data_IF_037871670360
#
_entry.id   IF_037871670360
#
_cell.length_a   1.000
_cell.length_b   1.000
_cell.length_c   1.000
_cell.angle_alpha   90.00
_cell.angle_beta   90.00
_cell.angle_gamma   90.00
#
_symmetry.space_group_name_H-M   'P 1'
#
loop_
_entity.id
_entity.type
_entity.pdbx_description
1 polymer ?
#
# COMPACT_ATOMS: atom_id res chain seq x y z
N UNK A 1 -0.47 19.34 -23.60
CA UNK A 1 -0.36 18.08 -22.71
C UNK A 1 0.81 17.19 -23.45
N UNK A 2 1.90 16.74 -22.45
CA UNK A 2 2.92 16.19 -22.72
C UNK A 2 2.58 14.68 -23.50
N UNK A 3 3.70 14.28 -24.58
CA UNK A 3 3.55 13.10 -24.96
C UNK A 3 2.84 11.41 -23.75
N UNK A 4 3.64 11.82 -22.69
CA UNK A 4 3.71 10.98 -21.72
C UNK A 4 2.12 10.19 -21.21
N UNK A 5 1.23 11.25 -21.21
CA UNK A 5 -0.31 11.20 -20.76
C UNK A 5 -0.81 10.14 -22.01
N UNK A 6 -0.52 9.60 -22.91
CA UNK A 6 -1.30 8.84 -24.13
C UNK A 6 -0.98 7.20 -23.95
N UNK A 7 0.23 6.97 -23.19
CA UNK A 7 0.55 5.40 -23.36
C UNK A 7 -0.14 5.03 -21.50
N UNK A 8 -0.77 3.80 -21.75
CA UNK A 8 -1.36 3.44 -20.68
C UNK A 8 0.27 3.15 -19.21
N UNK A 9 -0.46 3.05 -18.17
CA UNK A 9 0.91 3.49 -17.19
C UNK A 9 1.07 1.84 -17.06
N UNK A 10 0.14 0.99 -16.81
CA UNK A 10 0.24 -0.57 -16.64
C UNK A 10 0.68 -1.16 -18.18
N UNK A 11 1.15 -1.62 -18.15
CA UNK A 11 1.59 -2.40 -19.89
C UNK A 11 0.41 -3.72 -19.42
N UNK A 12 0.77 -4.42 -20.84
CA UNK A 12 0.15 -5.92 -20.40
C UNK A 12 0.89 -6.84 -19.63
N UNK A 13 1.91 -6.70 -19.73
CA UNK A 13 2.77 -7.93 -18.62
C UNK A 13 2.41 -7.13 -17.40
N UNK A 14 2.69 -6.04 -17.32
CA UNK A 14 2.27 -5.31 -15.86
C UNK A 14 0.34 -6.16 -15.22
N UNK A 15 -0.43 -6.05 -15.92
CA UNK A 15 -1.79 -6.44 -15.84
C UNK A 15 -1.75 -8.16 -15.96
N UNK A 16 -0.97 -8.55 -17.06
CA UNK A 16 -0.56 -10.31 -17.00
C UNK A 16 0.06 -10.74 -15.20
N UNK A 17 1.10 -10.10 -14.89
CA UNK A 17 1.48 -10.07 -13.86
C UNK A 17 0.48 -9.77 -11.91
N UNK A 18 -0.58 -8.44 -12.34
CA UNK A 18 -1.44 -8.39 -11.61
C UNK A 18 -2.28 -9.63 -11.53
N UNK A 19 -3.08 -10.38 -12.27
CA UNK A 19 -3.84 -10.95 -12.52
C UNK A 19 -3.43 -12.37 -11.98
N UNK A 20 -2.01 -12.76 -12.22
CA UNK A 20 -0.83 -13.79 -11.49
C UNK A 20 -0.79 -13.66 -10.14
N UNK A 21 -0.42 -12.47 -9.56
CA UNK A 21 -0.07 -11.91 -8.39
C UNK A 21 -0.87 -11.27 -7.42
N UNK A 22 -2.06 -10.75 -8.20
CA UNK A 22 -2.88 -10.27 -7.16
C UNK A 22 -2.55 -8.50 -6.46
N UNK A 23 -0.96 -8.19 -6.89
CA UNK A 23 -0.54 -6.60 -6.85
C UNK A 23 0.00 -5.97 -8.17
N UNK A 24 0.62 -5.01 -8.15
CA UNK A 24 1.10 -4.31 -9.85
C UNK A 24 1.64 -3.16 -8.59
N UNK A 25 2.91 -2.72 -8.96
CA UNK A 25 3.45 -1.47 -9.16
C UNK A 25 3.50 -0.52 -10.52
N UNK A 26 2.85 0.43 -9.92
CA UNK A 26 2.60 1.55 -11.29
C UNK A 26 3.42 2.34 -10.86
N UNK A 27 4.75 2.26 -11.76
CA UNK A 27 5.84 3.28 -11.82
C UNK A 27 6.00 4.62 -12.08
N UNK A 28 6.27 5.56 -10.93
CA UNK A 28 6.42 6.90 -11.39
C UNK A 28 4.35 7.25 -11.49
N UNK A 29 3.57 6.49 -10.66
CA UNK A 29 2.61 7.21 -11.15
C UNK A 29 2.24 8.81 -10.88
N UNK A 30 3.02 9.05 -9.94
CA UNK A 30 3.39 10.51 -9.72
C UNK A 30 4.81 11.31 -9.64
N UNK A 31 4.41 12.38 -10.23
CA UNK A 31 6.16 13.08 -9.65
C UNK A 31 7.04 13.35 -9.01
N UNK A 32 7.72 13.03 -8.47
CA UNK A 32 8.87 13.10 -7.53
C UNK A 32 8.29 14.65 -6.94
N UNK A 33 8.03 15.38 -7.77
CA UNK A 33 7.73 16.84 -6.98
C UNK A 33 6.99 16.75 -6.09
N UNK A 34 5.30 16.28 -6.35
CA UNK A 34 4.20 15.97 -5.87
C UNK A 34 4.37 14.75 -4.76
N UNK A 35 5.05 14.22 -5.05
CA UNK A 35 5.56 13.03 -3.83
C UNK A 35 6.45 14.05 -2.64
N UNK A 36 7.39 14.52 -2.88
CA UNK A 36 8.28 15.54 -2.17
C UNK A 36 7.42 16.14 -1.19
N UNK A 37 6.69 17.27 -1.78
CA UNK A 37 5.63 18.28 -1.59
C UNK A 37 4.55 17.27 -0.46
N UNK A 38 4.16 15.95 -0.65
CA UNK A 38 2.89 15.02 0.21
C UNK A 38 4.10 14.70 1.48
N UNK A 39 5.37 14.26 0.91
CA UNK A 39 5.98 14.02 2.23
C UNK A 39 6.04 14.89 3.26
N UNK A 40 6.77 15.91 2.76
CA UNK A 40 6.59 17.28 3.79
C UNK A 40 5.63 17.36 4.11
N UNK A 41 4.56 18.06 3.72
CA UNK A 41 3.37 17.96 4.52
C UNK A 41 3.12 16.78 5.43
N UNK A 42 3.07 15.84 5.70
CA UNK A 42 3.66 15.13 6.40
C UNK A 42 4.20 15.12 7.63
N UNK A 43 5.43 15.34 7.70
CA UNK A 43 6.41 16.03 8.21
C UNK A 43 6.02 17.72 9.35
N UNK A 44 5.59 17.97 8.37
CA UNK A 44 5.32 19.60 9.23
C UNK A 44 3.77 18.92 9.93
N UNK A 45 3.19 18.12 9.22
CA UNK A 45 1.70 17.98 10.20
C UNK A 45 1.71 17.30 11.55
N UNK A 46 3.16 16.39 11.74
CA UNK A 46 3.72 15.63 12.58
C UNK A 46 4.45 16.51 13.58
N UNK A 47 5.13 17.80 12.90
CA UNK A 47 5.74 18.51 13.67
C UNK A 47 7.15 18.00 13.84
N UNK A 48 7.48 17.23 12.79
CA UNK A 48 8.73 16.21 12.86
C UNK A 48 9.62 17.08 12.08
N UNK A 49 11.10 17.09 12.54
CA UNK A 49 11.78 17.30 11.34
C UNK A 49 12.60 16.19 10.80
N UNK A 50 12.80 16.00 9.50
CA UNK A 50 13.63 14.76 8.93
C UNK A 50 15.06 14.86 9.72
N UNK A 51 15.54 15.62 9.69
CA UNK A 51 17.17 16.08 9.98
C UNK A 51 17.37 15.83 11.34
N UNK A 52 15.88 15.91 12.11
CA UNK A 52 16.12 15.62 14.03
C UNK A 52 15.32 14.84 14.09
N UNK A 53 16.22 13.35 14.30
CA UNK A 53 15.49 12.05 15.16
C UNK A 53 14.94 11.72 16.22
N UNK A 54 15.36 13.30 17.00
CA UNK A 54 14.47 13.27 18.69
C UNK A 54 13.21 13.64 18.28
N UNK A 55 12.89 14.36 17.34
CA UNK A 55 11.40 14.53 16.96
C UNK A 55 10.86 13.48 16.97
N UNK A 56 11.14 12.52 15.75
CA UNK A 56 10.07 11.55 15.42
C UNK A 56 9.26 10.29 16.31
N UNK A 57 10.25 10.64 17.84
CA UNK A 57 9.05 9.51 18.38
C UNK A 57 8.74 10.40 19.63
N UNK A 58 7.55 11.00 19.44
CA UNK A 58 6.37 11.82 20.70
C UNK A 58 6.31 11.35 22.00
N UNK A 59 6.32 12.07 22.94
CA UNK A 59 5.78 11.38 24.30
C UNK A 59 4.37 11.84 24.80
N UNK A 60 3.01 11.31 25.18
CA UNK A 60 3.08 10.13 24.68
C UNK A 60 3.33 9.28 23.02
N UNK A 61 3.69 7.73 22.85
CA UNK A 61 4.25 7.45 21.40
C UNK A 61 2.93 7.52 20.52
N UNK A 62 2.96 7.87 19.05
CA UNK A 62 1.78 7.60 18.34
C UNK A 62 1.32 6.10 18.57
N UNK A 63 0.34 6.07 18.44
CA UNK A 63 -0.77 4.58 18.82
C UNK A 63 -0.67 3.65 17.34
N UNK A 64 -0.21 4.45 16.21
CA UNK A 64 -0.23 3.73 14.72
C UNK A 64 1.11 4.85 14.10
N UNK A 65 1.44 4.07 12.95
CA UNK A 65 2.26 5.16 11.25
C UNK A 65 1.16 5.93 10.97
N UNK A 66 0.00 5.45 10.60
CA UNK A 66 -1.09 6.44 10.31
C UNK A 66 -1.37 7.83 10.54
N UNK A 67 -1.62 8.39 9.49
CA UNK A 67 -1.61 9.98 9.83
C UNK A 67 -2.66 10.82 9.57
N UNK A 68 -3.29 11.24 10.11
CA UNK A 68 -4.66 11.82 10.17
C UNK A 68 -4.90 12.92 8.97
N UNK A 69 -4.17 13.03 8.24
CA UNK A 69 -4.00 14.18 7.24
C UNK A 69 -5.16 14.18 5.94
N UNK A 70 -6.07 13.93 6.01
CA UNK A 70 -7.03 13.98 4.76
C UNK A 70 -6.89 14.46 3.82
N UNK A 71 -7.35 16.11 4.38
CA UNK A 71 -7.96 16.87 3.51
C UNK A 71 -6.87 18.24 2.62
N UNK A 72 -5.35 17.52 3.45
CA UNK A 72 -3.95 18.13 2.71
C UNK A 72 -4.06 18.77 1.63
N UNK A 73 -4.07 19.55 1.05
CA UNK A 73 -3.71 19.57 -1.06
C UNK A 73 -3.05 18.77 -1.33
N UNK A 74 -1.59 18.52 -0.44
CA UNK A 74 -0.30 18.02 -1.08
C UNK A 74 -0.87 16.81 -1.71
N UNK A 75 -2.11 15.82 -0.64
CA UNK A 75 -2.06 14.51 -0.80
C UNK A 75 -3.24 14.38 -1.89
N UNK A 76 -4.16 15.39 -2.01
CA UNK A 76 -4.76 15.80 -3.14
C UNK A 76 -4.25 15.64 -4.86
N UNK A 77 -3.49 16.71 -4.77
CA UNK A 77 -2.45 17.07 -6.00
C UNK A 77 -2.35 15.67 -6.38
N UNK A 78 -1.79 14.39 -5.27
CA UNK A 78 -1.19 13.02 -5.83
C UNK A 78 -2.84 12.18 -6.24
N UNK A 79 -3.88 11.98 -5.27
CA UNK A 79 -5.24 11.50 -5.37
C UNK A 79 -5.63 11.89 -6.76
N UNK A 80 -5.56 13.09 -7.17
CA UNK A 80 -6.18 13.39 -8.35
C UNK A 80 -5.07 13.24 -9.78
N UNK A 81 -4.03 12.47 -9.44
CA UNK A 81 -3.08 12.34 -10.47
C UNK A 81 -3.64 11.85 -11.55
N UNK A 82 -3.81 12.49 -12.78
CA UNK A 82 -3.90 11.51 -14.08
C UNK A 82 -3.06 9.60 -14.09
N UNK A 83 -2.15 9.47 -14.08
CA UNK A 83 -1.60 8.40 -14.22
C UNK A 83 -2.47 7.55 -12.57
N UNK A 84 -2.02 8.01 -11.55
CA UNK A 84 -2.93 7.49 -10.40
C UNK A 84 -4.35 6.64 -11.06
N UNK A 85 -5.27 7.60 -11.55
CA UNK A 85 -6.81 7.79 -12.13
C UNK A 85 -6.42 6.47 -13.01
N UNK A 86 -5.73 6.79 -13.94
CA UNK A 86 -5.64 5.65 -15.08
C UNK A 86 -4.81 4.78 -14.62
N UNK A 87 -3.46 4.04 -13.93
CA UNK A 87 -3.32 2.78 -13.27
C UNK A 87 -4.42 2.09 -12.38
N UNK A 88 -5.65 2.68 -11.69
CA UNK A 88 -6.36 2.39 -11.17
C UNK A 88 -8.07 1.49 -12.44
N UNK A 89 -7.67 2.50 -12.67
CA UNK A 89 -8.81 2.57 -14.02
C UNK A 89 -8.75 0.98 -15.01
N UNK A 90 -7.18 1.13 -15.45
CA UNK A 90 -6.77 -0.44 -16.10
C UNK A 90 -7.19 -1.71 -14.90
N UNK A 91 -6.66 -1.60 -14.03
CA UNK A 91 -7.16 -2.74 -12.57
C UNK A 91 -8.86 -3.26 -12.53
N UNK A 92 -9.25 -1.73 -12.66
CA UNK A 92 -10.76 -1.93 -12.69
C UNK A 92 -11.66 -2.73 -14.00
N UNK A 93 -10.45 -2.73 -15.09
CA UNK A 93 -11.28 -2.17 -16.45
C UNK A 93 -12.20 -1.37 -16.56
N UNK A 94 -12.24 0.13 -15.78
CA UNK A 94 -13.43 0.92 -15.95
C UNK A 94 -12.90 1.94 -15.24
N UNK A 95 -13.14 3.54 -16.39
CA UNK A 95 -12.66 4.66 -15.91
C UNK A 95 -13.57 5.57 -15.43
N UNK A 96 -14.98 5.12 -14.70
CA UNK A 96 -15.91 5.36 -14.13
C UNK A 96 -15.46 5.59 -13.08
N UNK A 97 -14.01 5.79 -12.14
CA UNK A 97 -13.95 5.50 -10.39
C UNK A 97 -14.52 6.85 -9.68
N UNK A 98 -14.47 6.80 -9.03
CA UNK A 98 -14.65 7.69 -7.35
C UNK A 98 -13.32 7.50 -7.35
N UNK A 99 -12.68 9.09 -6.20
CA UNK A 99 -11.45 8.86 -5.75
C UNK A 99 -11.92 8.32 -4.38
N UNK A 100 -11.21 7.91 -3.68
CA UNK A 100 -11.09 7.10 -2.13
C UNK A 100 -10.67 7.72 -1.54
N UNK A 101 -10.48 8.88 -0.34
CA UNK A 101 -9.09 9.41 0.29
C UNK A 101 -9.07 8.90 1.80
N UNK A 102 -7.94 8.63 2.18
CA UNK A 102 -7.56 8.09 3.04
C UNK A 102 -6.13 8.78 3.90
N UNK A 103 -5.89 8.12 4.76
CA UNK A 103 -4.27 8.87 5.59
C UNK A 103 -2.81 8.91 5.17
N UNK A 104 -2.42 9.73 5.88
CA UNK A 104 -0.67 9.35 5.00
C UNK A 104 -0.04 8.57 6.01
N UNK A 105 1.21 8.01 6.07
CA UNK A 105 1.60 7.35 6.54
C UNK A 105 3.49 7.58 7.08
N UNK A 106 3.66 7.48 8.28
CA UNK A 106 4.77 7.68 8.73
C UNK A 106 5.79 6.94 9.24
N UNK A 107 5.99 5.62 8.83
CA UNK A 107 7.29 5.02 9.65
C UNK A 107 8.73 5.18 10.04
N UNK A 108 8.98 5.67 10.95
CA UNK A 108 10.39 5.98 10.95
C UNK A 108 11.72 4.82 11.76
N UNK A 109 12.75 4.09 11.48
CA UNK A 109 12.90 3.74 11.91
C UNK A 109 12.65 3.02 13.51
N UNK A 110 12.35 1.38 14.07
CA UNK A 110 12.41 1.47 15.29
C UNK A 110 13.44 1.59 16.13
N UNK A 111 13.99 2.21 17.10
CA UNK A 111 14.56 2.50 18.05
C UNK A 111 15.03 1.23 19.02
N UNK A 112 13.90 0.07 19.01
CA UNK A 112 14.00 -0.94 19.21
C UNK A 112 14.43 -2.33 18.29
N UNK A 113 15.70 -2.80 18.66
CA UNK A 113 15.97 -3.88 17.43
C UNK A 113 15.33 -5.08 17.17
N UNK A 114 14.82 -4.88 18.56
CA UNK A 114 14.00 -6.78 18.77
C UNK A 114 12.30 -6.16 18.65
N UNK A 115 11.85 -5.31 18.34
CA UNK A 115 9.87 -4.62 17.97
C UNK A 115 10.08 -5.36 16.69
N UNK A 116 8.81 -6.40 17.06
CA UNK A 116 7.86 -7.29 16.16
C UNK A 116 7.25 -6.39 14.94
N UNK A 117 7.77 -7.14 13.78
CA UNK A 117 6.92 -6.54 12.66
C UNK A 117 5.69 -6.36 12.59
N UNK A 118 4.82 -5.78 12.31
CA UNK A 118 3.37 -6.29 11.99
C UNK A 118 3.16 -7.01 11.29
N UNK A 119 2.35 -8.29 11.66
CA UNK A 119 2.13 -9.21 11.32
C UNK A 119 1.10 -8.95 9.87
N UNK A 120 1.03 -9.66 9.09
CA UNK A 120 0.16 -9.96 7.84
C UNK A 120 -1.22 -9.97 8.26
N UNK A 121 -2.20 -9.52 7.37
CA UNK A 121 -3.80 -9.32 8.35
C UNK A 121 -4.63 -8.99 6.62
N UNK A 122 -6.04 -8.80 6.47
CA UNK A 122 -6.80 -8.54 5.53
C UNK A 122 -7.86 -7.29 6.33
N UNK A 123 -8.13 -6.28 5.81
CA UNK A 123 -8.89 -5.30 5.90
C UNK A 123 -10.16 -5.66 5.13
N UNK A 124 -10.15 -6.55 4.45
CA UNK A 124 -11.58 -7.30 4.33
C UNK A 124 -12.26 -7.97 5.40
N UNK A 125 -13.69 -8.50 5.33
CA UNK A 125 -13.83 -9.60 6.14
C UNK A 125 -14.00 -10.90 5.46
N UNK A 126 -12.68 -11.96 5.59
CA UNK A 126 -12.76 -12.84 4.82
C UNK A 126 -13.62 -14.24 5.27
N UNK A 127 -14.45 -13.70 6.22
CA UNK A 127 -15.55 -14.27 6.20
C UNK A 127 -17.03 -14.77 5.15
N UNK A 128 -16.97 -13.52 4.54
CA UNK A 128 -18.35 -13.46 4.17
C UNK A 128 -17.62 -13.66 2.20
N UNK A 129 -18.08 -14.91 1.78
CA UNK A 129 -17.47 -16.04 1.17
C UNK A 129 -18.72 -15.64 -0.39
N UNK A 130 -17.95 -15.72 -1.36
CA UNK A 130 -16.86 -15.71 -1.91
C UNK A 130 -16.48 -14.65 -2.10
N UNK A 131 -14.91 -13.76 -1.45
CA UNK A 131 -14.44 -12.61 -1.58
C UNK A 131 -14.45 -11.78 -2.47
N UNK A 132 -15.28 -10.48 -2.26
CA UNK A 132 -15.73 -9.76 -3.62
C UNK A 132 -14.17 -8.97 -4.41
N UNK A 133 -14.32 -8.67 -5.04
CA UNK A 133 -13.61 -8.11 -5.84
C UNK A 133 -12.91 -6.34 -5.38
N UNK A 134 -12.26 -6.36 -4.72
CA UNK A 134 -11.60 -4.87 -4.54
C UNK A 134 -10.37 -4.87 -4.29
N UNK A 135 -9.68 -3.55 -4.33
CA UNK A 135 -8.17 -3.25 -4.14
C UNK A 135 -7.74 -2.29 -3.54
N UNK A 136 -6.97 -1.98 -2.64
CA UNK A 136 -6.30 -1.03 -2.09
C UNK A 136 -5.12 -0.35 -2.47
N UNK A 137 -4.33 0.51 -2.37
CA UNK A 137 -2.93 1.06 -3.21
C UNK A 137 -2.59 1.71 -1.74
N UNK A 138 -1.11 2.00 -1.70
CA UNK A 138 -0.20 2.86 -1.65
C UNK A 138 0.42 3.42 -2.20
N UNK A 139 0.79 4.57 -2.00
CA UNK A 139 1.64 5.75 -2.68
C UNK A 139 3.26 5.83 -2.21
N UNK A 140 4.36 5.89 -2.68
CA UNK A 140 5.37 6.02 -1.94
C UNK A 140 5.72 7.49 -2.27
N UNK A 141 6.13 8.16 -1.48
CA UNK A 141 6.31 9.47 -0.88
C UNK A 141 8.18 9.78 -0.91
N UNK A 142 8.68 8.42 -0.62
CA UNK A 142 10.44 8.24 -0.38
C UNK A 142 10.58 6.39 -0.90
N UNK A 143 11.83 6.58 -1.11
CA UNK A 143 12.43 5.89 -1.84
C UNK A 143 12.43 4.51 -0.42
N UNK A 144 12.06 3.35 -0.47
CA UNK A 144 11.76 2.56 0.30
C UNK A 144 12.29 1.24 0.03
N UNK A 145 13.48 0.83 0.52
CA UNK A 145 14.06 -0.59 0.13
C UNK A 145 13.27 -1.47 1.00
N UNK A 146 13.22 -3.10 0.40
CA UNK A 146 12.65 -4.20 1.20
C UNK A 146 12.66 -4.71 2.59
N UNK A 147 13.36 -3.88 3.15
CA UNK A 147 13.80 -3.87 4.66
C UNK A 147 13.39 -2.66 5.49
N UNK A 148 12.77 -1.53 4.92
CA UNK A 148 12.73 -0.03 5.56
C UNK A 148 11.35 -0.01 5.68
N UNK A 149 10.09 -1.20 5.86
CA UNK A 149 8.87 -1.01 6.11
C UNK A 149 8.12 -0.86 4.69
N UNK A 150 8.44 -1.33 4.10
CA UNK A 150 8.04 -2.09 2.40
C UNK A 150 6.28 -2.42 2.81
N UNK A 151 6.04 -2.70 1.81
CA UNK A 151 4.74 -2.88 1.44
C UNK A 151 4.96 -4.47 1.60
N UNK A 152 4.38 -5.12 2.04
CA UNK A 152 4.38 -6.94 2.20
C UNK A 152 2.99 -7.59 1.88
N UNK A 153 3.06 -8.41 1.14
CA UNK A 153 1.99 -9.51 0.71
C UNK A 153 2.71 -10.60 0.48
N UNK A 154 1.59 -11.77 0.18
CA UNK A 154 1.21 -12.98 -0.32
C UNK A 154 1.04 -13.32 -1.82
N UNK A 155 1.76 -12.79 -2.82
CA UNK A 155 1.58 -13.24 -3.98
C UNK A 155 1.02 -13.90 -4.51
N UNK A 156 -0.07 -14.25 -5.24
CA UNK A 156 -1.32 -15.00 -5.61
C UNK A 156 -2.09 -15.54 -4.85
N UNK A 157 -2.27 -15.02 -3.44
CA UNK A 157 -3.38 -15.80 -2.39
C UNK A 157 -4.51 -15.70 -2.76
N UNK A 158 -4.92 -14.33 -3.79
CA UNK A 158 -5.94 -13.67 -4.15
C UNK A 158 -6.59 -15.35 -5.15
N UNK A 159 -6.04 -16.03 -5.88
CA UNK A 159 -6.22 -17.34 -6.43
C UNK A 159 -6.68 -18.73 -5.50
N UNK A 160 -6.23 -18.64 -4.37
CA UNK A 160 -6.26 -20.03 -3.65
C UNK A 160 -6.57 -19.64 -1.92
N UNK A 161 -7.10 -18.36 -2.19
CA UNK A 161 -7.73 -17.79 -1.02
C UNK A 161 -9.10 -18.80 -0.35
N UNK A 162 -9.79 -18.95 -0.84
CA UNK A 162 -10.87 -19.65 -0.74
C UNK A 162 -10.57 -20.97 -0.25
N UNK A 163 -10.18 -21.90 -1.31
CA UNK A 163 -9.27 -23.17 -1.29
C UNK A 163 -8.45 -23.17 0.47
N UNK A 164 -8.18 -22.48 0.71
CA UNK A 164 -7.02 -22.41 2.20
C UNK A 164 -8.12 -22.19 3.22
N UNK A 165 -9.02 -21.05 3.12
CA UNK A 165 -10.05 -21.06 3.67
C UNK A 165 -10.83 -22.18 4.18
N UNK A 166 -11.10 -23.15 3.20
CA UNK A 166 -12.05 -24.52 3.12
C UNK A 166 -10.82 -25.36 3.57
N UNK A 167 -9.70 -25.33 3.77
CA UNK A 167 -8.71 -26.59 4.51
C UNK A 167 -8.79 -26.00 5.73
N UNK A 168 -9.01 -25.24 6.52
CA UNK A 168 -8.47 -25.11 8.00
C UNK A 168 -9.74 -25.59 8.95
N UNK A 169 -8.74 -26.10 9.90
CA UNK A 169 -9.73 -27.24 10.89
C UNK A 169 -10.88 -25.96 10.87
N UNK A 170 -12.21 -26.52 12.17
CA UNK A 170 -13.05 -26.17 12.25
C UNK A 170 -12.88 -25.15 13.37
N UNK A 171 -13.31 -24.27 13.24
CA UNK A 171 -13.20 -23.75 14.76
C UNK A 171 -11.99 -22.62 14.35
N UNK A 172 -10.86 -22.66 13.49
CA UNK A 172 -9.65 -22.26 13.69
C UNK A 172 -9.72 -20.59 13.38
N UNK A 173 -9.12 -19.69 13.25
CA UNK A 173 -9.36 -18.01 13.04
C UNK A 173 -8.61 -17.88 12.04
N UNK A 174 -8.95 -17.71 10.45
CA UNK A 174 -8.09 -16.94 9.29
C UNK A 174 -6.78 -16.24 9.82
N UNK A 175 -7.47 -15.58 10.69
CA UNK A 175 -6.60 -14.42 11.23
C UNK A 175 -5.37 -14.92 12.30
N UNK A 176 -5.30 -15.62 12.77
CA UNK A 176 -4.22 -16.28 13.35
C UNK A 176 -3.41 -17.26 12.67
N UNK A 177 -3.45 -17.71 12.09
CA UNK A 177 -2.35 -18.29 11.55
C UNK A 177 -1.33 -17.75 10.93
N UNK A 178 -0.14 -18.23 10.69
CA UNK A 178 1.09 -17.81 10.25
C UNK A 178 0.99 -17.50 8.68
N UNK A 179 0.71 -16.65 8.28
CA UNK A 179 0.21 -15.92 6.89
C UNK A 179 1.87 -15.97 6.24
N UNK A 180 3.31 -15.60 6.76
CA UNK A 180 4.13 -15.45 6.39
C UNK A 180 4.70 -17.01 5.60
N UNK A 181 4.40 -17.81 6.35
CA UNK A 181 4.55 -19.52 5.38
C UNK A 181 4.09 -19.58 4.64
N UNK A 182 3.05 -18.57 4.12
CA UNK A 182 2.37 -18.83 2.49
C UNK A 182 3.03 -18.30 1.47
N UNK A 183 4.38 -17.71 2.08
CA UNK A 183 5.29 -17.42 1.14
C UNK A 183 5.73 -15.70 1.06
N UNK A 184 5.15 -14.85 1.85
CA UNK A 184 5.25 -13.36 2.15
C UNK A 184 6.07 -12.92 0.89
N UNK A 185 6.39 -11.66 0.55
CA UNK A 185 7.41 -10.97 0.24
C UNK A 185 7.15 -9.15 0.28
N UNK A 186 8.53 -8.69 0.83
CA UNK A 186 8.73 -7.17 0.69
C UNK A 186 8.77 -6.77 -0.84
N UNK A 187 8.16 -5.50 -1.26
CA UNK A 187 8.04 -4.84 -1.87
C UNK A 187 8.80 -3.74 -1.96
N UNK A 188 9.98 -3.54 -2.60
CA UNK A 188 10.66 -2.24 -2.64
C UNK A 188 9.87 -1.60 -3.22
N UNK A 189 10.01 -0.08 -3.31
CA UNK A 189 9.34 1.18 -4.21
C UNK A 189 10.04 2.51 -4.23
N UNK A 190 10.31 3.21 -5.11
CA UNK A 190 10.45 4.50 -6.06
C UNK A 190 9.68 5.58 -5.58
N UNK A 191 10.42 6.57 -4.62
CA UNK A 191 9.42 7.81 -4.73
C UNK A 191 8.28 8.29 -6.16
N UNK A 192 6.94 8.35 -6.08
CA UNK A 192 5.88 8.66 -6.78
C UNK A 192 5.26 7.09 -7.36
N UNK A 193 6.18 5.80 -6.75
CA UNK A 193 5.40 4.77 -7.49
C UNK A 193 4.09 4.66 -6.36
N UNK A 194 3.41 3.88 -7.15
CA UNK A 194 2.27 3.47 -7.02
C UNK A 194 1.90 1.71 -6.38
N UNK A 195 1.78 1.20 -5.36
CA UNK A 195 1.18 0.01 -5.35
C UNK A 195 -0.08 -0.07 -4.87
N UNK A 196 -0.67 -1.16 -5.87
CA UNK A 196 -2.39 -1.47 -5.77
C UNK A 196 -2.29 -3.36 -5.61
N UNK A 197 -2.78 -3.88 -4.64
CA UNK A 197 -3.21 -4.85 -4.30
C UNK A 197 -4.91 -5.01 -4.33
N UNK A 198 -5.06 -6.39 -4.19
CA UNK A 198 -6.52 -7.22 -4.33
C UNK A 198 -6.59 -7.00 -3.05
N UNK A 199 -7.93 -6.45 -2.28
CA UNK A 199 -8.50 -7.50 -1.25
C UNK A 199 -8.22 -8.28 0.00
N UNK A 200 -8.50 -9.16 -0.97
CA UNK A 200 -8.26 -11.00 -1.02
C UNK A 200 -6.84 -11.10 -0.65
N UNK A 201 -5.85 -10.10 -0.53
CA UNK A 201 -4.30 -10.69 -0.28
C UNK A 201 -3.52 -10.00 1.22
N UNK A 202 -3.59 -10.94 1.68
CA UNK A 202 -2.92 -10.46 3.03
C UNK A 202 -1.78 -9.65 3.09
N UNK A 203 -1.46 -8.36 3.58
CA UNK A 203 -0.85 -7.65 3.63
C UNK A 203 -0.63 -6.91 4.97
N UNK A 204 0.73 -5.93 4.62
CA UNK A 204 1.55 -5.53 6.02
C UNK A 204 2.78 -4.45 5.51
N UNK A 205 2.97 -4.17 6.80
CA UNK A 205 4.19 -3.18 6.05
C UNK A 205 5.43 -4.25 7.37
N UNK A 206 6.62 -4.16 6.19
CA UNK A 206 7.86 -4.84 7.00
C UNK A 206 8.12 -4.46 7.92
#
# INVERSE_FOLDING_TARGET
>A
MSSDNQSPILSQDDLDFWEKNGYVVAKKAVSEQNATRAAQAIWDFLEMDPENPDTWYPDPPRPSIMVEIYQNQALWDNRQAFRVHQAFSQVWNNEKLWVSFDRGSMNPPNRNPEAKQFGLHWDTNVDKRPISFGVQGVLYLTDTAENQGAFQCVPGFHNTIEDWLDSLPEGEDPRRQDLHALGSKCIPAEIGDLIIWRTALPHGAS
#
